data_IF_675758971894
#
_entry.id   IF_675758971894
#
_cell.length_a   1.000
_cell.length_b   1.000
_cell.length_c   1.000
_cell.angle_alpha   90.00
_cell.angle_beta   90.00
_cell.angle_gamma   90.00
#
_symmetry.space_group_name_H-M   'P 1'
#
loop_
_entity.id
_entity.type
_entity.pdbx_description
1 polymer ?
#
# COMPACT_ATOMS: atom_id res chain seq x y z
N UNK A 1 5.96 21.80 -9.82
CA UNK A 1 5.56 20.86 -10.91
C UNK A 1 5.73 19.47 -10.28
N UNK A 2 7.21 19.45 -9.72
CA UNK A 2 7.64 18.36 -8.89
C UNK A 2 6.10 17.80 -8.16
N UNK A 3 5.56 19.12 -6.84
CA UNK A 3 4.51 18.50 -6.60
C UNK A 3 3.39 18.50 -6.89
N UNK A 4 3.08 19.03 -8.26
CA UNK A 4 2.02 18.44 -9.04
C UNK A 4 2.29 16.86 -9.28
N UNK A 5 3.11 16.19 -9.78
CA UNK A 5 3.30 14.76 -10.46
C UNK A 5 3.04 14.52 -9.06
N UNK A 6 3.62 14.40 -7.99
CA UNK A 6 3.39 13.67 -6.62
C UNK A 6 1.87 13.32 -5.95
N UNK A 7 1.29 14.51 -6.33
CA UNK A 7 -0.16 14.74 -6.13
C UNK A 7 -1.11 13.63 -6.83
N UNK A 8 -0.58 13.85 -8.13
CA UNK A 8 -1.54 12.87 -9.05
C UNK A 8 -1.44 11.65 -8.62
N UNK A 9 0.09 11.24 -8.53
CA UNK A 9 0.67 9.77 -8.20
C UNK A 9 0.12 9.00 -6.96
N UNK A 10 0.04 9.96 -6.09
CA UNK A 10 -0.51 9.59 -4.50
C UNK A 10 -1.99 9.25 -4.63
N UNK A 11 -2.63 10.31 -5.98
CA UNK A 11 -4.04 10.02 -5.57
C UNK A 11 -4.84 8.91 -6.78
N UNK A 12 -3.84 8.16 -7.60
CA UNK A 12 -3.83 7.14 -7.92
C UNK A 12 -3.78 5.81 -6.68
N UNK A 13 -2.49 5.93 -6.89
CA UNK A 13 -2.44 5.09 -5.47
C UNK A 13 -2.96 4.73 -4.34
N UNK A 14 -3.73 6.19 -3.82
CA UNK A 14 -4.73 5.44 -2.94
C UNK A 14 -5.74 4.70 -3.58
N UNK A 15 -6.42 5.13 -4.65
CA UNK A 15 -7.40 4.12 -5.46
C UNK A 15 -7.27 2.32 -5.16
N UNK A 16 -5.71 2.28 -5.58
CA UNK A 16 -5.14 1.07 -5.68
C UNK A 16 -5.34 0.01 -4.11
N UNK A 17 -4.99 0.83 -2.87
CA UNK A 17 -4.79 0.70 -1.86
C UNK A 17 -6.22 0.53 -1.39
N UNK A 18 -7.18 1.10 -1.53
CA UNK A 18 -8.76 0.99 -1.51
C UNK A 18 -9.69 0.09 -1.99
N UNK A 19 -9.03 -0.23 -2.82
CA UNK A 19 -9.58 -1.28 -3.89
C UNK A 19 -8.97 -2.82 -2.84
N UNK A 20 -7.39 -2.97 -2.58
CA UNK A 20 -7.18 -3.75 -2.26
C UNK A 20 -7.95 -4.47 -0.94
N UNK A 21 -8.00 -3.34 -0.20
CA UNK A 21 -9.44 -3.34 1.04
C UNK A 21 -10.59 -3.83 0.72
N UNK A 22 -11.09 -3.30 -0.14
CA UNK A 22 -12.55 -3.91 -0.73
C UNK A 22 -12.28 -5.46 -1.33
N UNK A 23 -11.38 -5.79 -2.08
CA UNK A 23 -11.37 -7.33 -1.97
C UNK A 23 -11.13 -8.34 -1.03
N UNK A 24 -10.65 -7.17 0.22
CA UNK A 24 -10.27 -8.14 1.70
C UNK A 24 -11.46 -8.36 2.14
N UNK A 25 -12.21 -7.07 2.30
CA UNK A 25 -13.24 -6.69 2.94
C UNK A 25 -14.81 -7.95 2.12
N UNK A 26 -14.63 -8.05 0.90
CA UNK A 26 -15.28 -8.80 -0.47
C UNK A 26 -15.28 -10.05 0.68
N UNK A 27 -13.95 -11.14 0.48
CA UNK A 27 -13.62 -12.12 0.46
C UNK A 27 -13.65 -12.41 1.49
N UNK A 28 -13.62 -12.02 3.21
CA UNK A 28 -13.58 -12.27 4.36
C UNK A 28 -15.25 -12.28 5.16
N UNK A 29 -15.66 -11.33 4.58
CA UNK A 29 -17.19 -11.41 5.20
C UNK A 29 -17.83 -12.00 4.08
N UNK A 30 -17.96 -12.25 3.30
CA UNK A 30 -18.48 -13.35 1.95
C UNK A 30 -19.90 -12.23 1.51
N UNK A 31 -19.47 -11.06 1.41
CA UNK A 31 -20.62 -10.02 1.25
C UNK A 31 -19.92 -9.53 -0.36
N UNK A 32 -20.30 -10.21 -1.55
CA UNK A 32 -19.90 -9.38 -2.78
C UNK A 32 -19.26 -8.29 -3.02
N UNK A 33 -20.72 -7.35 -2.59
CA UNK A 33 -21.26 -5.84 -2.76
C UNK A 33 -19.46 -5.03 -2.76
N UNK A 34 -18.99 -4.74 -4.13
CA UNK A 34 -17.90 -3.84 -4.22
C UNK A 34 -18.33 -2.79 -4.01
N UNK A 35 -19.35 -1.86 -4.23
CA UNK A 35 -19.97 -0.83 -3.81
C UNK A 35 -19.78 -0.61 -2.12
N UNK A 36 -20.99 -1.69 -1.87
CA UNK A 36 -20.97 -1.31 -0.12
C UNK A 36 -19.79 -1.03 0.58
N UNK A 37 -17.99 -1.68 0.17
CA UNK A 37 -17.22 -1.80 0.74
C UNK A 37 -16.35 -0.77 0.67
N UNK A 38 -16.14 -0.35 -0.57
CA UNK A 38 -15.30 0.97 -1.06
C UNK A 38 -15.99 2.08 -0.75
N UNK A 39 -17.65 2.26 -0.46
CA UNK A 39 -17.81 3.31 -0.53
C UNK A 39 -17.68 3.40 1.88
N UNK A 40 -17.86 2.45 2.22
CA UNK A 40 -17.87 2.36 4.07
C UNK A 40 -15.90 2.69 4.30
N UNK A 41 -15.57 2.10 3.16
CA UNK A 41 -13.69 1.81 3.54
C UNK A 41 -13.50 3.10 3.12
N UNK A 42 -14.02 3.82 1.83
CA UNK A 42 -13.91 4.89 1.42
C UNK A 42 -14.09 6.20 2.27
N UNK A 43 -15.24 6.33 2.59
CA UNK A 43 -15.89 6.77 3.88
C UNK A 43 -15.26 7.08 4.86
N UNK A 44 -14.78 5.78 5.52
CA UNK A 44 -14.23 5.98 6.84
C UNK A 44 -12.77 6.54 6.41
N UNK A 45 -12.01 6.02 5.87
CA UNK A 45 -10.86 6.62 5.52
C UNK A 45 -10.84 8.04 5.39
N UNK A 46 -11.80 9.03 4.69
CA UNK A 46 -11.47 10.19 4.60
C UNK A 46 -12.31 11.15 5.76
N UNK A 47 -12.96 10.33 6.67
CA UNK A 47 -13.68 11.09 7.81
C UNK A 47 -12.44 10.62 8.55
N UNK A 48 -11.73 9.64 8.67
CA UNK A 48 -10.29 9.66 9.61
C UNK A 48 -9.34 10.59 9.46
N UNK A 49 -8.94 10.62 7.99
CA UNK A 49 -7.87 11.79 7.86
C UNK A 49 -8.14 12.76 8.35
N UNK A 50 -9.29 13.31 8.01
CA UNK A 50 -9.87 14.86 8.48
C UNK A 50 -9.86 15.15 9.78
N UNK A 51 -9.17 14.07 10.69
CA UNK A 51 -9.56 14.27 12.27
C UNK A 51 -8.33 13.76 12.88
N UNK A 52 -7.13 13.12 11.84
CA UNK A 52 -6.14 12.34 12.51
C UNK A 52 -5.01 13.44 12.43
N UNK A 53 -3.87 13.36 13.20
CA UNK A 53 -2.92 13.74 13.47
C UNK A 53 -1.66 13.31 13.21
N UNK A 54 -0.59 13.21 12.50
CA UNK A 54 0.30 12.23 12.16
C UNK A 54 1.07 11.50 13.50
N UNK A 55 0.97 11.76 14.39
CA UNK A 55 1.53 10.80 16.08
C UNK A 55 0.23 10.09 16.24
N UNK A 56 -0.29 9.85 16.10
CA UNK A 56 -1.62 8.99 16.44
C UNK A 56 -1.61 8.00 15.48
N UNK A 57 -1.51 8.58 13.84
CA UNK A 57 -0.83 7.64 13.02
C UNK A 57 0.00 6.66 13.43
N UNK A 58 1.11 6.98 13.31
CA UNK A 58 2.19 6.57 13.79
C UNK A 58 2.18 5.40 14.80
N UNK A 59 1.66 5.71 15.98
CA UNK A 59 1.21 4.96 16.94
C UNK A 59 0.43 3.80 16.11
N UNK A 60 -0.89 3.98 16.19
CA UNK A 60 -1.85 2.92 15.67
C UNK A 60 -0.92 1.81 14.26
N UNK A 61 -0.14 2.24 13.56
CA UNK A 61 1.25 1.32 12.47
C UNK A 61 1.75 0.40 13.49
N UNK A 62 2.04 1.08 14.84
CA UNK A 62 3.27 -0.03 15.18
C UNK A 62 1.90 -1.40 15.54
N UNK A 63 0.61 -1.05 16.33
CA UNK A 63 -0.38 -2.12 16.57
C UNK A 63 -0.68 -2.35 14.82
N UNK A 64 -1.04 -2.15 13.93
CA UNK A 64 -1.08 -2.85 12.87
C UNK A 64 -0.57 -3.89 12.21
N UNK A 65 1.15 -3.58 12.51
CA UNK A 65 2.21 -4.06 11.90
C UNK A 65 1.94 -5.48 12.96
N UNK A 66 1.90 -5.51 14.25
CA UNK A 66 2.23 -6.57 15.07
C UNK A 66 1.05 -7.43 14.51
N UNK A 67 -0.30 -7.02 14.94
CA UNK A 67 -1.26 -7.44 14.42
C UNK A 67 -1.23 -8.74 13.13
N UNK A 68 -0.75 -7.54 11.79
CA UNK A 68 0.03 -8.52 10.61
C UNK A 68 0.55 -9.45 10.90
N UNK A 69 1.58 -8.88 11.59
CA UNK A 69 2.51 -10.16 12.11
C UNK A 69 2.48 -11.40 12.81
N UNK A 70 1.39 -11.21 13.57
CA UNK A 70 1.43 -12.54 14.12
C UNK A 70 0.38 -12.83 13.37
N UNK A 71 -0.55 -12.78 12.47
CA UNK A 71 -1.27 -12.93 11.11
C UNK A 71 -0.72 -13.88 10.62
N UNK A 72 0.28 -13.35 9.76
CA UNK A 72 1.50 -13.75 8.85
C UNK A 72 2.31 -15.27 9.66
N UNK A 73 2.16 -14.98 10.82
CA UNK A 73 3.36 -16.54 11.62
C UNK A 73 2.21 -17.67 12.14
N UNK A 74 0.92 -16.98 11.93
CA UNK A 74 0.04 -18.05 12.15
C UNK A 74 -0.46 -18.73 11.02
N UNK A 75 -0.63 -17.92 9.78
CA UNK A 75 -1.26 -18.39 8.23
C UNK A 75 -0.38 -19.04 7.64
N UNK A 76 1.18 -19.04 8.53
CA UNK A 76 2.13 -19.46 7.38
C UNK A 76 2.03 -20.87 7.48
N UNK A 77 2.06 -21.41 8.68
CA UNK A 77 2.57 -22.97 9.42
C UNK A 77 1.21 -23.59 8.69
N UNK A 78 0.19 -22.95 8.92
CA UNK A 78 -1.24 -23.29 8.27
C UNK A 78 -1.73 -23.56 7.10
N UNK A 79 -0.98 -22.97 6.31
CA UNK A 79 -1.47 -22.84 4.85
C UNK A 79 0.03 -24.10 3.94
N UNK A 80 1.07 -24.01 4.82
CA UNK A 80 2.23 -24.91 4.06
C UNK A 80 2.11 -26.46 4.86
N UNK A 81 1.43 -25.92 5.56
CA UNK A 81 0.93 -28.02 6.21
C UNK A 81 -0.20 -28.72 5.10
N UNK A 82 -0.78 -27.49 5.07
CA UNK A 82 -2.10 -28.00 3.73
C UNK A 82 -1.17 -27.92 2.65
N UNK A 83 -0.66 -28.05 1.55
CA UNK A 83 0.67 -28.31 0.62
C UNK A 83 1.89 -29.29 0.79
N UNK A 84 1.70 -29.95 1.66
CA UNK A 84 3.42 -31.17 1.94
C UNK A 84 4.12 -30.02 2.07
N UNK A 85 3.84 -29.04 2.98
CA UNK A 85 4.99 -28.01 3.22
C UNK A 85 5.98 -27.98 1.81
N UNK A 86 7.52 -27.33 1.76
CA UNK A 86 8.08 -26.62 0.74
C UNK A 86 8.39 -27.75 -0.65
N UNK A 87 8.30 -29.05 -0.36
CA UNK A 87 8.20 -30.50 -1.38
C UNK A 87 7.06 -30.53 -2.25
N UNK A 88 5.99 -30.53 -1.09
CA UNK A 88 4.13 -30.46 -1.92
C UNK A 88 4.28 -28.81 -2.74
N UNK A 89 4.39 -28.19 -2.49
CA UNK A 89 4.48 -26.68 -2.68
C UNK A 89 4.94 -26.47 -4.18
N UNK A 90 6.60 -27.12 -4.26
CA UNK A 90 7.22 -27.53 -5.56
C UNK A 90 6.47 -28.56 -6.46
N UNK A 91 5.87 -29.36 -5.89
CA UNK A 91 5.38 -30.47 -6.56
C UNK A 91 4.28 -29.75 -7.54
N UNK A 92 3.57 -28.98 -6.88
CA UNK A 92 2.13 -28.72 -7.44
C UNK A 92 2.03 -27.65 -8.04
N UNK A 93 3.21 -26.79 -7.82
CA UNK A 93 2.88 -25.21 -8.37
C UNK A 93 3.84 -25.37 -9.98
N UNK A 94 3.14 -24.29 -10.78
CA UNK A 94 3.59 -24.16 -12.22
C UNK A 94 4.93 -24.06 -12.17
N UNK A 95 6.05 -24.75 -12.85
CA UNK A 95 7.32 -24.39 -13.07
C UNK A 95 8.35 -22.75 -13.26
N UNK A 96 7.41 -22.23 -13.31
CA UNK A 96 7.18 -20.36 -14.11
C UNK A 96 7.03 -19.60 -12.67
N UNK A 97 6.63 -20.27 -11.32
CA UNK A 97 6.07 -19.63 -10.13
C UNK A 97 7.65 -19.06 -9.12
N UNK A 98 8.88 -20.14 -9.58
CA UNK A 98 9.84 -20.06 -8.21
C UNK A 98 11.42 -19.46 -9.67
N UNK A 99 10.94 -18.93 -10.96
CA UNK A 99 11.87 -18.10 -11.78
C UNK A 99 11.94 -16.77 -11.55
N UNK A 100 12.65 -16.43 -10.60
CA UNK A 100 12.82 -14.93 -9.59
C UNK A 100 13.44 -13.69 -11.23
N UNK A 101 13.93 -14.27 -12.12
CA UNK A 101 14.60 -13.53 -12.89
C UNK A 101 14.54 -14.64 -14.20
N UNK A 102 13.25 -13.79 -15.07
CA UNK A 102 12.74 -14.28 -16.61
C UNK A 102 14.17 -13.85 -17.76
N UNK A 103 14.49 -14.79 -18.32
CA UNK A 103 15.45 -14.70 -19.21
C UNK A 103 14.99 -13.45 -20.41
N UNK A 104 13.50 -13.99 -20.67
CA UNK A 104 12.88 -12.87 -21.69
C UNK A 104 11.71 -12.67 -21.19
N UNK A 105 10.94 -11.14 -22.05
CA UNK A 105 9.29 -11.01 -21.51
C UNK A 105 9.40 -9.84 -20.16
N UNK A 106 8.24 -9.69 -19.81
CA UNK A 106 8.12 -8.74 -19.01
C UNK A 106 8.69 -8.10 -17.53
N UNK A 107 9.14 -9.54 -17.33
CA UNK A 107 10.04 -9.61 -15.71
C UNK A 107 11.66 -10.16 -15.95
N UNK A 108 11.76 -9.78 -16.82
CA UNK A 108 13.34 -10.06 -17.25
C UNK A 108 14.29 -8.85 -16.34
N UNK A 109 15.50 -8.92 -16.07
CA UNK A 109 17.05 -8.28 -15.35
C UNK A 109 16.40 -7.12 -15.59
N UNK A 110 15.97 -6.52 -16.94
CA UNK A 110 16.07 -5.13 -17.29
C UNK A 110 14.35 -4.41 -16.25
N UNK A 111 13.68 -5.24 -15.69
CA UNK A 111 12.58 -5.38 -14.80
C UNK A 111 13.10 -5.14 -13.51
N UNK A 112 14.22 -6.31 -12.78
CA UNK A 112 14.54 -6.01 -11.59
C UNK A 112 15.43 -4.78 -11.58
N UNK A 113 16.10 -4.22 -12.70
CA UNK A 113 16.95 -3.13 -12.65
C UNK A 113 15.96 -1.67 -12.58
N UNK A 114 15.03 -2.12 -13.12
CA UNK A 114 14.16 -0.70 -13.06
C UNK A 114 13.80 -0.47 -11.81
N UNK A 115 13.14 -1.67 -11.38
CA UNK A 115 12.47 -1.46 -10.00
C UNK A 115 13.93 -1.17 -9.14
N UNK A 116 14.36 -1.75 -9.20
CA UNK A 116 16.01 -1.33 -8.21
C UNK A 116 16.03 0.46 -7.89
N UNK A 117 15.89 0.64 -9.36
CA UNK A 117 16.24 2.62 -9.33
C UNK A 117 14.81 2.67 -8.46
N UNK A 118 13.39 2.26 -9.14
CA UNK A 118 12.36 3.23 -8.49
C UNK A 118 12.09 2.67 -6.98
N UNK A 119 12.75 1.69 -6.66
CA UNK A 119 12.67 1.48 -5.06
C UNK A 119 13.84 2.66 -4.95
N UNK A 120 15.08 3.26 -5.04
CA UNK A 120 15.80 4.12 -4.29
C UNK A 120 15.35 5.30 -4.62
N UNK A 121 14.16 5.65 -5.20
CA UNK A 121 13.55 6.34 -5.64
C UNK A 121 12.77 6.87 -4.02
N UNK A 122 11.66 5.44 -4.40
CA UNK A 122 10.87 5.54 -2.75
C UNK A 122 11.70 5.78 -1.73
N UNK A 123 12.86 5.05 -1.10
CA UNK A 123 13.73 5.08 -0.19
C UNK A 123 14.22 6.69 0.21
N UNK A 124 14.26 7.22 -0.69
CA UNK A 124 14.76 8.88 -0.86
C UNK A 124 13.97 9.99 -1.13
N UNK A 125 13.08 9.68 -1.70
CA UNK A 125 11.82 10.97 -2.30
C UNK A 125 10.68 10.99 -1.39
N UNK A 126 10.08 9.72 -1.09
CA UNK A 126 8.59 9.30 -0.92
C UNK A 126 8.30 9.90 0.27
N UNK A 127 7.24 10.69 -0.05
CA UNK A 127 6.55 12.22 1.21
C UNK A 127 6.10 11.23 2.30
N UNK A 128 5.49 10.12 2.27
CA UNK A 128 5.09 9.35 3.29
C UNK A 128 6.78 8.74 4.38
N UNK A 129 7.72 8.91 3.62
CA UNK A 129 8.74 7.56 3.98
C UNK A 129 9.20 9.05 4.88
N UNK A 130 9.75 10.23 3.81
CA UNK A 130 10.12 11.49 4.54
C UNK A 130 9.72 12.34 5.98
N UNK A 131 8.52 12.44 5.87
CA UNK A 131 7.76 12.76 6.62
C UNK A 131 7.59 11.69 8.42
N UNK A 132 7.88 10.38 8.28
CA UNK A 132 7.71 10.02 9.21
C UNK A 132 9.59 9.75 9.78
N UNK A 133 10.42 9.67 8.69
CA UNK A 133 11.96 10.47 8.97
C UNK A 133 12.01 11.80 9.46
N UNK A 134 11.62 12.75 9.05
CA UNK A 134 11.68 14.13 9.61
C UNK A 134 11.46 14.11 11.22
N UNK A 135 10.35 13.45 11.69
CA UNK A 135 9.84 13.57 12.87
C UNK A 135 10.19 12.44 13.74
N UNK A 136 11.63 12.06 13.52
CA UNK A 136 12.83 11.73 14.74
C UNK A 136 13.76 12.35 15.17
N UNK A 137 13.84 11.92 16.62
CA UNK A 137 14.38 12.94 17.66
C UNK A 137 16.16 13.21 17.11
N UNK A 138 16.49 12.37 16.54
CA UNK A 138 17.89 12.79 15.99
C UNK A 138 17.97 12.02 14.29
N UNK A 139 19.11 12.81 13.79
CA UNK A 139 19.67 11.66 12.60
C UNK A 139 19.70 10.25 12.79
N UNK A 140 20.35 10.10 13.58
CA UNK A 140 20.97 8.59 14.54
C UNK A 140 19.56 8.14 14.38
N UNK A 141 18.88 8.51 14.91
CA UNK A 141 17.46 7.51 15.51
C UNK A 141 17.11 7.45 13.84
N UNK A 142 16.40 8.11 12.91
CA UNK A 142 15.54 8.20 11.48
C UNK A 142 16.56 6.88 10.91
N UNK A 143 18.16 7.13 11.00
CA UNK A 143 18.95 6.21 9.93
C UNK A 143 18.94 4.71 10.22
N UNK A 144 18.65 4.14 12.06
CA UNK A 144 18.74 3.08 12.58
C UNK A 144 17.13 2.53 11.84
N UNK A 145 15.80 3.52 12.04
CA UNK A 145 14.90 3.28 12.00
C UNK A 145 14.51 2.73 10.32
N UNK A 146 15.66 3.56 9.09
CA UNK A 146 15.12 2.82 8.06
C UNK A 146 16.05 1.65 7.68
N UNK A 147 16.95 1.46 8.29
CA UNK A 147 17.86 0.62 8.01
C UNK A 147 17.39 -0.31 8.93
N UNK A 148 16.38 -0.83 9.59
CA UNK A 148 15.99 -1.91 10.75
C UNK A 148 14.71 -2.06 9.74
N UNK A 149 13.94 -0.88 9.23
CA UNK A 149 12.77 -1.16 8.21
C UNK A 149 13.18 -1.97 6.88
N UNK A 150 14.02 -1.64 6.23
CA UNK A 150 14.51 -2.07 5.26
C UNK A 150 14.70 -3.48 5.62
N UNK A 151 15.54 -3.76 6.80
CA UNK A 151 15.88 -5.36 6.70
C UNK A 151 14.24 -6.15 7.41
N UNK A 152 13.39 -5.86 7.76
CA UNK A 152 12.59 -6.29 8.26
C UNK A 152 11.31 -6.80 7.18
N UNK A 153 10.86 -5.41 6.24
CA UNK A 153 10.57 -5.65 4.84
C UNK A 153 10.29 -6.93 3.98
N UNK A 154 11.85 -7.25 3.65
CA UNK A 154 11.73 -8.54 2.84
C UNK A 154 11.33 -9.89 3.13
N UNK A 155 11.61 -10.33 4.72
CA UNK A 155 11.42 -11.11 5.20
C UNK A 155 9.19 -11.07 6.07
N UNK A 156 9.33 -10.20 5.77
CA UNK A 156 7.73 -9.92 6.04
C UNK A 156 7.03 -9.84 5.26
N UNK A 157 7.47 -9.55 4.15
CA UNK A 157 6.95 -10.30 2.70
C UNK A 157 6.64 -11.77 2.36
N UNK A 158 8.03 -11.76 2.75
CA UNK A 158 7.43 -13.54 2.30
C UNK A 158 7.28 -14.28 3.21
N UNK A 159 6.50 -13.84 4.24
CA UNK A 159 5.24 -14.39 5.26
C UNK A 159 3.90 -14.41 4.58
N UNK A 160 3.89 -12.90 3.90
CA UNK A 160 2.71 -13.53 2.78
C UNK A 160 2.47 -13.74 1.65
N UNK A 161 3.61 -13.47 1.37
CA UNK A 161 3.65 -14.27 -0.30
C UNK A 161 3.79 -15.73 -0.41
N UNK A 162 4.51 -16.12 0.44
CA UNK A 162 4.71 -17.72 0.49
C UNK A 162 3.42 -18.05 0.68
N UNK A 163 2.39 -18.33 1.58
CA UNK A 163 0.99 -18.45 1.98
C UNK A 163 0.12 -17.98 0.56
N UNK A 164 0.20 -17.04 -0.45
CA UNK A 164 -0.15 -16.23 -1.42
C UNK A 164 -0.14 -18.09 -2.49
N UNK A 165 1.29 -18.39 -2.22
CA UNK A 165 1.23 -19.34 -3.57
C UNK A 165 0.74 -20.60 -2.71
N UNK A 166 0.96 -21.01 -1.77
CA UNK A 166 -0.07 -21.86 -1.05
C UNK A 166 -1.33 -21.59 -1.27
N UNK A 167 -2.10 -20.58 -1.74
CA UNK A 167 -3.16 -20.14 -1.81
C UNK A 167 -3.97 -20.32 -3.09
N UNK A 168 -2.72 -20.65 -4.43
CA UNK A 168 -3.25 -20.60 -5.38
C UNK A 168 -3.45 -22.62 -5.54
N UNK A 169 -3.00 -23.19 -4.98
CA UNK A 169 -2.99 -24.63 -4.42
C UNK A 169 -4.49 -24.60 -3.88
N UNK A 170 -4.65 -24.44 -2.62
CA UNK A 170 -5.48 -24.89 -1.91
C UNK A 170 -6.75 -24.14 -2.47
N UNK A 171 -7.15 -22.98 -3.11
CA UNK A 171 -7.93 -22.49 -3.59
C UNK A 171 -7.94 -21.90 -5.14
N UNK A 172 -8.26 -23.15 -5.69
CA UNK A 172 -7.94 -22.86 -7.16
C UNK A 172 -8.95 -22.43 -8.15
N UNK A 173 -8.54 -21.39 -9.26
CA UNK A 173 -9.83 -21.11 -9.53
C UNK A 173 -10.33 -19.85 -9.06
N UNK A 174 -9.84 -18.64 -8.30
CA UNK A 174 -10.04 -17.44 -8.10
C UNK A 174 -10.68 -16.46 -8.61
N UNK A 175 -11.56 -16.25 -8.83
CA UNK A 175 -12.14 -14.78 -10.20
C UNK A 175 -11.32 -13.55 -9.73
N UNK A 176 -10.99 -13.87 -8.67
CA UNK A 176 -9.89 -12.55 -8.69
C UNK A 176 -8.42 -12.80 -7.72
N UNK A 177 -7.50 -12.78 -8.35
CA UNK A 177 -6.42 -13.09 -7.65
C UNK A 177 -5.91 -12.36 -6.58
N UNK A 178 -6.29 -11.23 -6.78
CA UNK A 178 -5.81 -10.13 -4.95
C UNK A 178 -6.81 -10.37 -3.76
N UNK A 179 -7.58 -11.93 -4.11
CA UNK A 179 -8.40 -12.55 -3.07
C UNK A 179 -7.80 -13.16 -2.70
N UNK A 180 -6.97 -13.91 -3.22
CA UNK A 180 -5.89 -15.72 -2.60
C UNK A 180 -5.96 -14.87 -0.97
N UNK A 181 -5.21 -14.19 -0.37
CA UNK A 181 -4.52 -13.94 1.03
C UNK A 181 -5.94 -14.03 1.61
N UNK A 182 -7.11 -12.45 1.41
CA UNK A 182 -8.17 -12.92 2.45
C UNK A 182 -9.06 -14.28 2.38
N UNK A 183 -9.00 -14.79 1.39
CA UNK A 183 -9.87 -16.09 1.67
C UNK A 183 -9.42 -16.87 2.40
N UNK A 184 -7.41 -17.13 1.94
CA UNK A 184 -6.82 -17.86 3.07
C UNK A 184 -7.07 -18.04 4.09
N UNK A 185 -6.76 -16.34 4.81
CA UNK A 185 -7.35 -16.43 6.29
C UNK A 185 -8.42 -16.60 6.68
N UNK A 186 -9.96 -16.28 5.60
CA UNK A 186 -11.12 -16.91 5.98
C UNK A 186 -10.87 -18.56 6.19
N UNK A 187 -10.54 -19.02 5.54
CA UNK A 187 -10.51 -20.61 5.78
C UNK A 187 -9.66 -21.08 6.73
N UNK A 188 -8.62 -20.67 6.87
CA UNK A 188 -7.87 -21.09 8.12
C UNK A 188 -7.99 -20.76 9.42
N UNK A 189 -8.67 -19.48 9.27
CA UNK A 189 -8.33 -18.99 11.39
C UNK A 189 -9.61 -18.79 11.51
N UNK A 190 -9.58 -19.18 13.40
CA UNK A 190 -10.61 -19.33 14.00
C UNK A 190 -11.25 -17.75 14.01
N UNK A 191 -12.62 -17.49 14.38
CA UNK A 191 -13.20 -16.47 13.95
C UNK A 191 -12.75 -14.87 14.73
N UNK A 192 -12.26 -15.43 16.31
CA UNK A 192 -11.93 -14.17 16.87
C UNK A 192 -9.85 -14.15 16.41
N UNK A 193 -9.19 -15.27 15.95
CA UNK A 193 -8.37 -14.74 15.94
C UNK A 193 -8.48 -13.71 14.21
N UNK A 194 -9.22 -14.49 13.55
CA UNK A 194 -9.33 -13.99 11.65
C UNK A 194 -9.83 -12.40 12.09
N UNK A 195 -10.51 -11.96 13.47
CA UNK A 195 -10.71 -10.52 13.66
C UNK A 195 -9.86 -10.02 14.35
N UNK A 196 -9.20 -10.57 14.50
CA UNK A 196 -7.47 -9.61 14.90
C UNK A 196 -6.63 -8.98 13.89
N UNK A 197 -6.73 -10.39 13.01
CA UNK A 197 -5.95 -10.41 11.71
C UNK A 197 -6.47 -8.85 10.44
N UNK A 198 -7.87 -9.31 10.46
CA UNK A 198 -8.45 -8.48 9.68
C UNK A 198 -8.48 -7.07 10.21
N UNK A 199 -8.45 -6.83 11.33
CA UNK A 199 -8.67 -5.35 11.61
C UNK A 199 -7.28 -5.20 11.45
N UNK A 200 -5.99 -5.66 11.97
CA UNK A 200 -4.81 -5.47 11.46
C UNK A 200 -4.71 -4.90 9.89
N UNK A 201 -5.27 -6.06 9.05
CA UNK A 201 -4.84 -5.37 7.85
C UNK A 201 -5.34 -4.20 6.95
N UNK A 202 -7.18 -4.30 7.59
CA UNK A 202 -8.04 -2.73 6.80
C UNK A 202 -7.36 -1.66 7.65
N UNK A 203 -6.91 -1.85 8.98
CA UNK A 203 -6.34 -0.60 9.74
C UNK A 203 -5.04 -0.23 8.60
N UNK A 204 -4.15 -1.03 8.29
CA UNK A 204 -3.01 -0.83 7.88
C UNK A 204 -3.16 -0.34 6.56
N UNK A 205 -4.39 -0.52 5.52
CA UNK A 205 -4.35 0.24 4.67
C UNK A 205 -5.16 1.44 4.83
N UNK A 206 -6.45 1.61 5.96
CA UNK A 206 -6.89 2.64 6.41
C UNK A 206 -5.18 3.92 6.76
N UNK A 207 -4.46 3.25 7.56
CA UNK A 207 -3.24 4.34 7.81
C UNK A 207 -2.65 4.83 6.55
N UNK A 208 -2.55 3.91 5.47
CA UNK A 208 -1.81 4.23 4.44
C UNK A 208 -2.39 5.20 3.48
N UNK A 209 -4.26 5.34 3.39
CA UNK A 209 -4.78 6.35 2.77
C UNK A 209 -4.54 7.60 3.80
N UNK A 210 -4.59 7.41 4.68
CA UNK A 210 -4.70 8.74 5.92
C UNK A 210 -3.07 9.76 5.91
N UNK A 211 -2.07 8.61 5.56
CA UNK A 211 -0.81 9.32 5.74
C UNK A 211 -0.77 10.01 4.21
N UNK A 212 -1.27 9.18 3.06
CA UNK A 212 -1.12 9.52 1.97
C UNK A 212 -2.06 11.01 1.39
N UNK A 213 -3.59 11.09 1.81
CA UNK A 213 -4.47 11.77 1.75
C UNK A 213 -3.62 13.24 2.52
N UNK A 214 -2.96 12.80 3.13
CA UNK A 214 -2.51 14.01 4.24
C UNK A 214 -1.27 14.89 3.70
N UNK A 215 -0.48 13.97 3.01
CA UNK A 215 0.09 14.05 2.27
C UNK A 215 0.50 15.22 1.28
N UNK A 216 -0.93 14.62 0.40
CA UNK A 216 -1.36 15.62 -0.33
C UNK A 216 -2.20 16.79 -0.22
N UNK A 217 -2.85 16.75 0.67
CA UNK A 217 -3.46 17.65 1.43
C UNK A 217 -2.02 19.08 1.84
N UNK A 218 -1.33 18.56 2.44
CA UNK A 218 -0.11 19.20 2.75
C UNK A 218 0.61 19.91 1.44
N UNK A 219 1.05 19.21 1.22
CA UNK A 219 1.73 19.97 -0.83
C UNK A 219 0.83 20.84 -1.32
N UNK A 220 -0.48 20.40 -1.21
CA UNK A 220 -1.49 21.62 -1.60
C UNK A 220 -1.58 22.61 -1.12
N UNK A 221 -1.62 22.74 -0.30
CA UNK A 221 -1.22 24.08 0.80
C UNK A 221 -0.02 24.21 0.74
N UNK A 222 0.81 23.59 1.06
CA UNK A 222 1.59 24.72 1.42
C UNK A 222 2.72 25.17 -0.43
N UNK A 223 2.63 23.97 -0.75
CA UNK A 223 3.78 24.05 -1.76
C UNK A 223 2.88 24.98 -3.66
N UNK A 224 1.85 25.05 -3.77
CA UNK A 224 0.49 25.20 -4.42
C UNK A 224 -0.55 26.40 -3.99
N UNK A 225 -1.04 26.24 -2.86
CA UNK A 225 -1.83 27.45 -2.69
C UNK A 225 -1.16 28.79 -1.72
N UNK A 226 -0.59 28.59 -0.65
CA UNK A 226 0.56 29.19 -0.29
C UNK A 226 1.97 29.85 -1.09
N UNK A 227 2.53 29.47 -1.88
CA UNK A 227 3.59 29.65 -2.57
C UNK A 227 2.76 30.18 -3.57
N UNK A 228 1.88 29.85 -4.42
CA UNK A 228 1.49 30.30 -5.83
C UNK A 228 0.57 31.64 -5.55
N UNK A 229 -0.39 31.00 -4.92
CA UNK A 229 -1.82 31.71 -4.88
C UNK A 229 -2.64 32.85 -3.43
N UNK A 230 -1.70 32.44 -2.41
CA UNK A 230 -1.79 33.06 -1.57
C UNK A 230 -0.48 33.29 -0.31
N UNK A 231 0.17 33.89 -0.52
CA UNK A 231 1.24 33.76 0.64
C UNK A 231 1.16 34.69 1.83
N UNK A 232 -0.15 34.88 2.28
CA UNK A 232 -0.31 35.39 3.32
C UNK A 232 -2.05 34.76 4.18
N UNK A 233 -1.89 33.73 3.40
CA UNK A 233 -3.18 33.08 3.92
C UNK A 233 -3.41 32.61 5.37
N UNK A 234 -4.68 32.90 6.26
CA UNK A 234 -4.51 32.97 7.39
C UNK A 234 -4.80 31.23 7.64
N UNK A 235 -4.09 30.93 8.84
CA UNK A 235 -4.03 29.17 9.48
C UNK A 235 -5.53 28.70 8.96
N UNK A 236 -6.86 29.01 9.62
CA UNK A 236 -8.05 29.07 9.67
C UNK A 236 -8.34 28.80 7.73
N UNK A 237 -7.70 29.73 6.70
CA UNK A 237 -7.95 29.27 5.22
C UNK A 237 -7.60 28.20 4.66
N UNK A 238 -5.85 27.94 5.40
CA UNK A 238 -5.19 26.95 5.31
C UNK A 238 -5.86 25.23 5.11
N UNK A 239 -6.36 25.72 6.61
CA UNK A 239 -6.97 24.25 7.10
C UNK A 239 -8.15 24.07 6.22
N UNK A 240 -9.33 25.02 6.17
CA UNK A 240 -10.55 24.84 5.34
C UNK A 240 -9.94 24.34 3.73
N UNK A 241 -8.77 24.71 3.03
CA UNK A 241 -8.48 24.06 1.89
C UNK A 241 -7.92 23.24 2.07
N UNK A 242 -7.25 22.29 3.23
CA UNK A 242 -6.57 21.41 3.49
C UNK A 242 -7.60 20.20 3.51
N UNK A 243 -8.65 20.74 4.09
CA UNK A 243 -9.68 19.76 4.31
C UNK A 243 -10.90 19.05 3.32
N UNK A 244 -10.86 20.56 2.40
CA UNK A 244 -11.45 20.49 0.96
C UNK A 244 -10.73 19.98 0.14
N UNK A 245 -9.37 19.70 0.18
CA UNK A 245 -8.89 18.52 -0.79
C UNK A 245 -8.66 17.50 -0.72
N UNK A 246 -8.71 17.00 1.15
CA UNK A 246 -8.63 15.49 1.07
C UNK A 246 -10.04 15.11 0.72
N UNK A 247 -11.13 15.65 0.92
CA UNK A 247 -12.30 15.16 0.42
C UNK A 247 -12.52 14.88 -0.82
N UNK A 248 -11.87 16.39 -1.81
CA UNK A 248 -11.76 16.35 -2.99
C UNK A 248 -11.06 14.63 -3.97
N UNK A 249 -9.46 14.89 -3.04
CA UNK A 249 -8.99 13.42 -3.56
C UNK A 249 -9.29 12.12 -3.26
N UNK A 250 -9.80 12.46 -2.16
CA UNK A 250 -10.80 10.90 -1.55
C UNK A 250 -12.22 10.83 -2.56
N UNK A 251 -12.59 11.20 -3.14
CA UNK A 251 -13.56 11.27 -3.93
C UNK A 251 -12.80 10.70 -5.15
N UNK A 252 -11.39 11.00 -5.95
CA UNK A 252 -10.97 10.79 -7.14
C UNK A 252 -10.77 9.17 -6.79
N UNK A 253 -9.82 9.07 -5.14
CA UNK A 253 -9.44 8.02 -4.87
C UNK A 253 -10.70 6.81 -5.07
N UNK A 254 -11.99 6.85 -4.36
CA UNK A 254 -13.22 6.36 -4.51
C UNK A 254 -13.33 5.69 -5.84
N UNK A 255 -13.63 7.04 -6.82
CA UNK A 255 -13.76 6.78 -8.41
C UNK A 255 -12.72 6.03 -8.96
N UNK A 256 -11.49 6.40 -8.82
CA UNK A 256 -10.18 5.44 -9.55
C UNK A 256 -10.11 3.76 -9.10
N UNK A 257 -10.63 3.67 -7.59
CA UNK A 257 -10.70 1.95 -7.24
C UNK A 257 -11.69 1.48 -8.03
N UNK A 258 -12.61 1.75 -8.68
CA UNK A 258 -13.49 0.98 -9.87
C UNK A 258 -12.66 0.75 -11.19
N UNK A 259 -12.07 1.16 -11.68
CA UNK A 259 -10.48 1.67 -12.79
C UNK A 259 -9.56 0.00 -12.32
N UNK A 260 -9.33 -0.20 -11.53
CA UNK A 260 -8.13 -0.96 -10.86
C UNK A 260 -8.30 -2.44 -11.55
N UNK A 261 -9.83 -3.19 -11.31
CA UNK A 261 -10.47 -4.63 -12.01
C UNK A 261 -10.01 -4.27 -13.45
N UNK A 262 -10.03 -3.19 -13.90
CA UNK A 262 -9.91 -3.39 -15.71
C UNK A 262 -8.93 -3.23 -15.95
N UNK A 263 -7.53 -2.65 -15.29
CA UNK A 263 -6.35 -2.62 -15.17
C UNK A 263 -5.60 -3.99 -14.80
N UNK A 264 -6.56 -5.08 -14.69
CA UNK A 264 -6.42 -6.43 -14.37
C UNK A 264 -5.83 -6.60 -12.91
N UNK A 265 -6.54 -5.92 -12.08
CA UNK A 265 -6.12 -5.82 -10.50
C UNK A 265 -5.25 -5.32 -10.21
N UNK A 266 -4.52 -5.09 -8.83
CA UNK A 266 -4.00 -4.09 -8.16
C UNK A 266 -2.28 -4.19 -8.54
N UNK A 267 -1.95 -5.37 -8.74
CA UNK A 267 -0.40 -5.38 -9.18
C UNK A 267 -0.51 -5.28 -10.45
N UNK A 268 -1.28 -5.17 -11.54
CA UNK A 268 -0.70 -4.45 -12.77
C UNK A 268 -1.37 -2.93 -12.95
N UNK A 269 -2.24 -2.46 -12.05
CA UNK A 269 -2.64 -0.72 -11.69
C UNK A 269 -1.20 -0.32 -11.31
N UNK A 270 -0.51 -0.87 -10.09
CA UNK A 270 0.57 -0.51 -9.43
C UNK A 270 1.75 -0.28 -10.66
N UNK A 271 1.74 -1.34 -11.39
CA UNK A 271 3.01 -1.54 -12.27
C UNK A 271 2.64 -0.52 -13.16
N UNK A 272 1.55 -0.22 -13.89
CA UNK A 272 1.31 0.68 -14.48
C UNK A 272 1.35 2.25 -14.27
N UNK A 273 1.17 2.12 -13.07
CA UNK A 273 1.02 3.54 -11.78
C UNK A 273 2.71 3.88 -11.98
N UNK A 274 3.13 3.33 -11.45
CA UNK A 274 4.96 3.60 -11.21
C UNK A 274 5.59 3.89 -13.06
N UNK A 275 5.07 2.85 -14.07
CA UNK A 275 5.82 3.10 -14.76
C UNK A 275 5.60 4.72 -15.86
N UNK A 276 4.19 5.09 -14.92
CA UNK A 276 3.82 6.57 -16.20
C UNK A 276 4.75 7.56 -15.35
N UNK A 277 4.40 7.34 -13.60
CA UNK A 277 4.33 8.69 -12.61
C UNK A 277 6.06 8.43 -12.05
N UNK A 278 6.43 7.48 -11.77
CA UNK A 278 7.48 7.26 -10.51
C UNK A 278 8.99 7.52 -11.62
N UNK A 279 8.94 7.00 -12.83
CA UNK A 279 10.45 6.98 -13.68
C UNK A 279 10.50 8.51 -13.91
N UNK A 280 9.76 9.30 -13.97
CA UNK A 280 9.73 10.96 -14.32
C UNK A 280 10.07 11.46 -12.89
N UNK A 281 9.58 11.46 -11.70
CA UNK A 281 10.13 11.74 -10.70
C UNK A 281 11.34 11.03 -10.05
N UNK A 282 12.01 10.09 -10.46
CA UNK A 282 13.02 9.79 -10.61
C UNK A 282 13.86 10.44 -10.89
N UNK A 283 13.99 10.63 -11.98
CA UNK A 283 14.98 11.62 -13.44
C UNK A 283 14.88 12.76 -12.51
N UNK A 284 13.55 13.50 -12.26
CA UNK A 284 14.06 14.89 -11.87
C UNK A 284 14.23 15.09 -10.31
N UNK A 285 13.78 14.27 -9.40
CA UNK A 285 14.25 14.46 -8.25
C UNK A 285 15.47 13.90 -7.63
N UNK A 286 15.89 12.43 -8.14
CA UNK A 286 17.14 11.69 -7.74
C UNK A 286 18.19 12.79 -8.66
N UNK A 287 17.96 12.52 -9.56
CA UNK A 287 19.07 12.78 -10.92
C UNK A 287 19.85 14.13 -10.77
N UNK A 288 18.51 15.11 -10.83
CA UNK A 288 18.74 16.87 -11.04
C UNK A 288 18.57 17.59 -9.84
N UNK A 289 18.12 16.75 -8.77
CA UNK A 289 17.87 17.21 -7.56
C UNK A 289 18.72 16.80 -6.06
N UNK A 290 19.08 15.69 -6.12
CA UNK A 290 19.89 15.19 -4.75
C UNK A 290 21.42 15.74 -5.32
N UNK A 291 21.70 15.77 -6.37
CA UNK A 291 23.58 15.13 -7.30
C UNK A 291 22.94 17.38 -7.94
#
# INVERSE_FOLDING_TARGET
>A
MVAVLWIFRLSFWLGIVLYTGVVAAQAITGNPSFTFWVLVIGGIAIVYTALGGMFAVAFTDVIQFILMLLGALIVLPLAMSLVDWWPGLMAQLPSDFMVLVRNTGEFDWKFILAIFFLGLEWATVDQGLLQRTFSADSTKTAARGLVLAGIITTPFALLWLIPGLAASIIHPGLANPDSAVPTLLRSLLPHGVLGLVICGLLSAQLSTIAGNLNGVATMITSDIYESIFNKRADNKIILLVARFMTFAVGIGMILFAYWVPRMGGAVNAYLTLIAIMDMPLFIIAVVYGLF
#
